data_IF_489081765284
#
_entry.id   IF_489081765284
#
_cell.length_a   1.000
_cell.length_b   1.000
_cell.length_c   1.000
_cell.angle_alpha   90.00
_cell.angle_beta   90.00
_cell.angle_gamma   90.00
#
_symmetry.space_group_name_H-M   'P 1'
#
loop_
_entity.id
_entity.type
_entity.pdbx_description
1 polymer ?
#
# COMPACT_ATOMS: atom_id res chain seq x y z
N UNK A 1 13.55 -59.21 -0.54
CA UNK A 1 13.15 -58.00 -0.84
C UNK A 1 14.20 -57.12 -1.20
N UNK A 2 14.09 -56.57 -2.29
CA UNK A 2 14.42 -54.99 -2.95
C UNK A 2 15.57 -54.26 -2.39
N UNK A 3 16.48 -54.30 -2.67
CA UNK A 3 18.02 -53.31 -2.55
C UNK A 3 17.37 -52.11 -2.97
N UNK A 4 17.63 -51.02 -2.54
CA UNK A 4 17.20 -49.63 -3.37
C UNK A 4 18.93 -48.82 -3.21
N UNK A 5 19.78 -48.89 -4.27
CA UNK A 5 20.37 -48.17 -4.70
C UNK A 5 20.12 -46.61 -5.13
N UNK A 6 19.95 -45.87 -4.79
CA UNK A 6 20.32 -44.09 -5.37
C UNK A 6 21.56 -43.66 -5.12
N UNK A 7 22.26 -43.25 -6.61
CA UNK A 7 23.64 -42.30 -6.87
C UNK A 7 23.85 -41.63 -6.18
N UNK A 8 25.35 -41.02 -5.59
CA UNK A 8 26.08 -39.93 -5.36
C UNK A 8 25.90 -39.07 -6.95
N UNK A 9 25.31 -37.90 -7.12
CA UNK A 9 25.96 -36.81 -8.15
C UNK A 9 27.12 -36.22 -7.67
N UNK A 10 27.87 -36.97 -8.45
CA UNK A 10 29.54 -36.32 -8.36
C UNK A 10 29.31 -35.09 -9.87
N UNK A 11 29.11 -34.13 -9.21
CA UNK A 11 29.18 -32.71 -9.74
C UNK A 11 30.63 -32.39 -10.35
N UNK A 12 31.42 -32.47 -11.44
CA UNK A 12 32.74 -31.62 -11.74
C UNK A 12 32.61 -30.65 -12.33
N UNK A 13 33.13 -29.54 -11.66
CA UNK A 13 33.68 -28.38 -12.28
C UNK A 13 34.62 -28.19 -12.96
N UNK A 14 34.06 -27.73 -14.20
CA UNK A 14 35.15 -27.14 -15.10
C UNK A 14 34.76 -25.68 -15.84
N UNK A 15 36.13 -24.84 -15.24
CA UNK A 15 36.78 -23.92 -15.80
C UNK A 15 35.73 -22.71 -16.63
N UNK A 16 35.97 -21.24 -15.57
CA UNK A 16 35.79 -19.92 -16.31
C UNK A 16 34.84 -19.47 -17.22
N UNK A 17 33.82 -19.19 -16.84
CA UNK A 17 33.61 -17.93 -17.68
C UNK A 17 32.73 -16.84 -16.58
N UNK A 18 33.19 -15.70 -16.48
CA UNK A 18 32.46 -14.03 -16.11
C UNK A 18 31.46 -15.00 -15.71
N UNK A 19 30.47 -15.28 -14.89
CA UNK A 19 29.28 -14.78 -14.52
C UNK A 19 28.65 -13.69 -13.55
N UNK A 20 28.66 -12.55 -14.90
CA UNK A 20 27.89 -11.43 -14.41
C UNK A 20 26.83 -11.89 -13.39
N UNK A 21 26.68 -11.44 -12.33
CA UNK A 21 26.00 -11.72 -10.78
C UNK A 21 24.70 -11.03 -11.05
N UNK A 22 23.62 -11.61 -11.98
CA UNK A 22 22.49 -10.72 -11.71
C UNK A 22 21.68 -11.30 -10.33
N UNK A 23 22.11 -10.12 -9.53
CA UNK A 23 21.29 -10.01 -8.39
C UNK A 23 19.96 -10.27 -7.96
N UNK A 24 19.44 -11.76 -8.41
CA UNK A 24 18.37 -11.83 -8.44
C UNK A 24 17.81 -12.18 -6.94
N UNK A 25 17.54 -10.74 -6.37
CA UNK A 25 17.20 -11.16 -4.47
C UNK A 25 15.84 -12.15 -4.94
N UNK A 26 16.29 -13.52 -4.87
CA UNK A 26 15.16 -14.13 -4.80
C UNK A 26 15.00 -14.14 -2.91
N UNK A 27 13.92 -13.77 -2.61
CA UNK A 27 13.73 -13.58 -1.35
C UNK A 27 13.49 -15.03 -0.17
N UNK A 28 14.21 -15.71 0.12
CA UNK A 28 14.29 -16.44 0.82
C UNK A 28 12.80 -16.68 1.50
N UNK A 29 12.45 -18.20 1.84
CA UNK A 29 11.25 -17.94 2.90
C UNK A 29 11.39 -17.78 4.25
N UNK A 30 12.78 -17.80 4.94
CA UNK A 30 13.16 -17.59 5.68
C UNK A 30 13.16 -15.95 6.31
N UNK A 31 13.39 -15.39 4.81
CA UNK A 31 13.39 -14.06 4.49
C UNK A 31 11.83 -13.48 5.29
N UNK A 32 11.35 -14.31 4.48
CA UNK A 32 9.95 -13.38 4.10
C UNK A 32 9.57 -13.61 5.84
N UNK A 33 9.20 -14.43 6.59
CA UNK A 33 8.97 -14.71 7.75
C UNK A 33 9.62 -13.60 8.89
N UNK A 34 10.50 -13.28 9.16
CA UNK A 34 11.34 -12.27 9.49
C UNK A 34 10.47 -10.95 8.70
N UNK A 35 10.30 -10.65 7.76
CA UNK A 35 9.90 -9.09 7.80
C UNK A 35 8.53 -9.17 7.01
N UNK A 36 7.56 -10.33 7.99
CA UNK A 36 6.19 -10.43 7.91
C UNK A 36 5.50 -9.34 9.00
N UNK A 37 5.79 -8.80 9.65
CA UNK A 37 5.30 -7.69 11.00
C UNK A 37 6.50 -6.27 9.96
N UNK A 38 6.59 -6.10 8.92
CA UNK A 38 6.70 -4.81 8.81
C UNK A 38 5.79 -5.13 7.46
N UNK A 39 5.80 -5.74 6.24
CA UNK A 39 4.89 -5.53 5.41
C UNK A 39 3.47 -5.86 5.48
N UNK A 40 3.24 -5.04 4.24
CA UNK A 40 1.58 -4.25 4.56
C UNK A 40 0.89 -4.50 3.04
N UNK A 41 -0.14 -5.70 2.67
CA UNK A 41 -0.21 -5.75 1.49
C UNK A 41 -1.69 -5.04 1.21
N UNK A 42 -1.51 -4.38 -0.25
CA UNK A 42 -2.45 -3.78 -0.99
C UNK A 42 -4.02 -3.58 -0.13
N UNK A 43 -4.24 -5.31 -0.23
CA UNK A 43 -5.13 -6.08 0.24
C UNK A 43 -5.84 -5.54 1.27
N UNK A 44 -4.78 -5.13 2.13
CA UNK A 44 -5.09 -4.56 3.53
C UNK A 44 -5.37 -3.26 3.57
N UNK A 45 -5.28 -2.55 2.56
CA UNK A 45 -5.38 -0.96 2.70
C UNK A 45 -6.72 -0.75 1.65
N UNK A 46 -6.97 -1.74 0.65
CA UNK A 46 -7.63 -1.49 -0.15
C UNK A 46 -9.11 -1.84 0.64
N UNK A 47 -10.21 -0.60 0.00
CA UNK A 47 -11.62 -0.87 1.13
C UNK A 47 -11.35 -0.97 2.34
N UNK A 48 -10.40 0.13 2.68
CA UNK A 48 -10.27 0.58 4.31
C UNK A 48 -10.70 2.71 4.00
N UNK A 49 -10.87 2.59 5.40
CA UNK A 49 -11.58 3.88 5.76
C UNK A 49 -10.63 5.20 5.44
N UNK A 50 -10.70 6.42 4.67
CA UNK A 50 -10.48 7.00 5.01
C UNK A 50 -11.07 8.45 5.92
N UNK A 51 -10.16 8.29 6.70
CA UNK A 51 -10.63 9.35 7.99
C UNK A 51 -9.53 11.13 7.91
N UNK A 52 -10.31 11.97 8.49
CA UNK A 52 -9.88 13.46 8.96
C UNK A 52 -10.44 13.86 10.25
N UNK A 53 -9.25 14.85 10.69
CA UNK A 53 -9.25 15.37 11.63
C UNK A 53 -10.52 16.89 11.67
N UNK A 54 -11.39 16.68 10.57
CA UNK A 54 -12.26 17.45 10.08
C UNK A 54 -12.25 18.95 9.93
N UNK A 55 -10.84 19.33 10.61
CA UNK A 55 -9.69 21.02 10.08
C UNK A 55 -9.08 20.56 9.57
N UNK A 56 -8.92 20.99 8.27
CA UNK A 56 -7.56 21.13 7.31
C UNK A 56 -6.61 21.78 8.30
N UNK A 57 -5.84 20.77 8.12
CA UNK A 57 -4.45 20.98 8.72
C UNK A 57 -3.05 21.39 7.41
N UNK A 58 -2.52 22.81 7.53
CA UNK A 58 -2.29 23.44 6.67
C UNK A 58 -0.48 23.90 7.67
N UNK A 59 -0.52 23.03 9.14
CA UNK A 59 0.62 23.58 9.80
C UNK A 59 1.19 22.46 10.90
N UNK A 60 1.25 21.58 10.51
CA UNK A 60 2.11 20.65 11.02
C UNK A 60 1.68 19.24 10.31
N UNK A 61 1.40 19.35 9.53
CA UNK A 61 1.58 18.09 8.92
C UNK A 61 2.53 17.77 8.31
N UNK A 62 3.14 16.17 8.72
CA UNK A 62 4.01 14.97 8.55
C UNK A 62 3.22 13.54 8.01
N UNK A 63 3.71 13.25 6.78
CA UNK A 63 2.70 12.40 6.02
C UNK A 63 3.67 11.32 6.22
N UNK A 64 4.82 11.18 6.84
CA UNK A 64 5.92 10.46 7.42
C UNK A 64 5.40 9.41 8.93
N UNK A 65 4.64 10.23 9.11
CA UNK A 65 3.74 10.07 10.65
C UNK A 65 2.99 8.26 10.40
N UNK A 66 3.19 7.54 11.09
CA UNK A 66 2.41 6.13 11.41
C UNK A 66 1.61 6.66 12.70
N UNK A 67 0.28 6.32 12.30
CA UNK A 67 -0.87 6.26 13.59
C UNK A 67 -0.80 4.49 14.12
N UNK A 68 -0.57 3.62 15.13
CA UNK A 68 -1.11 2.41 15.59
C UNK A 68 -2.38 2.66 16.20
N UNK A 69 -3.68 3.54 15.65
CA UNK A 69 -4.78 3.58 16.24
C UNK A 69 -5.53 4.71 15.49
N UNK A 70 -6.59 4.51 15.30
CA UNK A 70 -7.32 5.28 14.69
C UNK A 70 -7.63 6.64 16.01
N UNK A 71 -7.51 8.07 15.54
CA UNK A 71 -7.37 8.68 16.45
C UNK A 71 -9.14 9.15 17.10
N UNK A 72 -9.51 9.36 18.84
CA UNK A 72 -10.52 10.20 19.00
C UNK A 72 -10.88 11.70 18.35
N UNK A 73 -12.19 11.13 17.38
CA UNK A 73 -12.76 11.93 16.87
C UNK A 73 -12.36 12.72 15.74
N UNK A 74 -11.61 11.56 14.68
CA UNK A 74 -11.46 11.39 13.52
C UNK A 74 -12.88 10.90 13.27
N UNK A 75 -13.09 12.39 11.66
CA UNK A 75 -14.37 11.35 10.78
C UNK A 75 -14.23 10.52 9.59
N UNK A 76 -15.02 9.52 9.65
CA UNK A 76 -14.99 8.55 7.87
C UNK A 76 -15.49 9.98 6.92
N UNK A 77 -14.68 9.95 5.81
CA UNK A 77 -14.69 10.88 5.02
C UNK A 77 -15.09 10.34 3.68
N UNK A 78 -14.78 8.94 3.31
CA UNK A 78 -14.56 8.00 1.87
C UNK A 78 -13.51 6.97 2.35
N UNK A 79 -13.76 5.87 1.11
CA UNK A 79 -13.33 4.80 0.99
C UNK A 79 -12.38 4.66 -0.10
N UNK A 80 -10.82 3.41 0.37
CA UNK A 80 -9.85 3.73 -0.38
C UNK A 80 -10.06 2.62 -1.58
N UNK A 81 -10.32 2.93 -2.95
CA UNK A 81 -10.50 2.31 -3.99
C UNK A 81 -8.83 1.89 -4.67
N UNK A 82 -7.76 2.46 -4.66
CA UNK A 82 -6.75 1.71 -4.94
C UNK A 82 -5.22 2.77 -4.50
N UNK A 83 -4.20 1.86 -4.78
CA UNK A 83 -3.15 2.58 -4.12
C UNK A 83 -2.30 2.81 -5.57
N UNK A 84 -2.13 3.67 -5.91
CA UNK A 84 -1.43 4.11 -7.20
C UNK A 84 0.61 4.28 -7.20
N UNK A 85 1.18 4.15 -7.91
CA UNK A 85 2.53 3.67 -7.76
C UNK A 85 3.15 4.68 -9.22
N UNK A 86 4.73 4.98 -8.53
CA UNK A 86 4.98 5.19 -10.00
C UNK A 86 5.59 4.45 -10.47
N UNK A 87 6.12 4.87 -11.61
CA UNK A 87 6.45 3.68 -12.38
C UNK A 87 8.33 2.47 -11.83
N UNK A 88 8.69 3.65 -11.22
CA UNK A 88 9.75 3.04 -10.47
C UNK A 88 9.35 2.36 -8.77
N UNK A 89 8.45 2.32 -8.79
CA UNK A 89 7.49 1.23 -7.97
C UNK A 89 7.33 2.03 -6.36
N UNK A 90 7.40 3.65 -6.49
CA UNK A 90 7.39 4.27 -5.36
C UNK A 90 5.56 4.67 -5.48
N UNK A 91 4.82 4.58 -3.75
CA UNK A 91 3.66 5.33 -3.99
C UNK A 91 3.75 6.80 -3.92
N UNK A 92 2.88 7.19 -4.81
CA UNK A 92 3.28 8.56 -5.54
C UNK A 92 1.17 9.47 -4.73
N UNK A 93 0.41 7.97 -4.16
CA UNK A 93 -1.05 8.56 -3.73
C UNK A 93 -2.04 7.39 -3.69
N UNK A 94 -3.41 7.73 -3.56
CA UNK A 94 -4.23 6.47 -3.24
C UNK A 94 -5.34 7.40 -4.25
N UNK A 95 -6.54 6.34 -4.91
CA UNK A 95 -7.61 6.72 -5.21
C UNK A 95 -8.71 6.60 -4.14
N UNK A 96 -9.36 7.57 -3.55
CA UNK A 96 -10.20 7.91 -2.97
C UNK A 96 -11.88 8.09 -3.17
N UNK A 97 -13.14 7.20 -2.82
CA UNK A 97 -13.81 7.33 -3.07
C UNK A 97 -14.66 7.88 -2.05
N UNK A 98 -15.26 9.62 -2.52
CA UNK A 98 -15.75 10.31 -1.74
C UNK A 98 -16.87 10.77 -1.83
N UNK A 99 -17.77 11.27 -0.84
CA UNK A 99 -18.77 11.78 -0.99
C UNK A 99 -19.87 10.67 -1.19
N UNK A 100 -21.03 11.18 -1.70
CA UNK A 100 -22.42 10.05 -1.92
C UNK A 100 -23.24 9.77 -1.26
N UNK A 101 -24.44 9.21 -1.45
CA UNK A 101 -25.03 8.91 -0.74
C UNK A 101 -25.41 6.50 -0.68
N UNK A 102 -25.26 5.90 -0.03
CA UNK A 102 -25.21 4.84 -0.75
C UNK A 102 -24.71 4.47 -2.31
N UNK A 103 -23.58 4.89 -2.16
CA UNK A 103 -22.35 4.43 -3.62
C UNK A 103 -23.40 5.37 -5.08
N UNK A 104 -23.84 6.30 -4.39
CA UNK A 104 -24.96 7.31 -5.95
C UNK A 104 -24.26 8.54 -5.50
N UNK A 105 -23.56 9.20 -6.19
CA UNK A 105 -22.96 10.44 -6.61
C UNK A 105 -21.54 10.68 -5.79
N UNK A 106 -21.09 9.44 -5.50
CA UNK A 106 -19.20 9.22 -5.03
C UNK A 106 -18.68 9.98 -6.06
N UNK A 107 -17.34 10.27 -5.68
CA UNK A 107 -16.81 10.52 -6.84
C UNK A 107 -15.11 10.50 -6.21
N UNK A 108 -14.49 9.51 -7.27
CA UNK A 108 -13.18 9.22 -7.26
C UNK A 108 -12.20 10.42 -7.30
N UNK A 109 -10.97 10.40 -6.64
CA UNK A 109 -9.93 11.66 -6.52
C UNK A 109 -8.97 11.10 -6.05
N UNK A 110 -7.63 11.29 -6.76
CA UNK A 110 -6.16 11.15 -6.06
C UNK A 110 -6.06 12.13 -4.82
N UNK A 111 -5.48 11.35 -4.13
CA UNK A 111 -5.14 12.05 -2.81
C UNK A 111 -3.33 11.59 -2.83
N UNK A 112 -2.64 12.84 -2.46
CA UNK A 112 -1.47 12.75 -2.84
C UNK A 112 -0.84 11.66 -1.45
N UNK A 113 0.11 10.95 -1.64
CA UNK A 113 0.71 10.37 -0.58
C UNK A 113 1.45 11.75 0.12
N UNK A 114 1.88 12.71 -0.20
CA UNK A 114 2.17 13.98 1.07
C UNK A 114 1.15 14.52 1.80
N UNK A 115 0.02 13.95 1.17
CA UNK A 115 -1.41 14.13 2.24
C UNK A 115 -2.15 13.54 2.83
N UNK A 116 -1.30 12.16 3.37
CA UNK A 116 -1.95 11.33 3.95
C UNK A 116 -0.80 10.38 4.46
N UNK A 117 -1.63 9.78 5.86
CA UNK A 117 -0.81 8.96 6.52
C UNK A 117 -1.29 7.79 7.03
N UNK A 118 -0.70 6.74 7.27
CA UNK A 118 -1.18 5.42 7.43
C UNK A 118 -1.25 5.30 8.87
N UNK A 119 -2.94 5.07 9.24
CA UNK A 119 -3.24 4.16 10.27
C UNK A 119 -3.61 2.97 10.47
N UNK A 120 -2.92 1.67 11.60
CA UNK A 120 -3.48 0.60 12.06
C UNK A 120 -4.92 0.72 12.37
N UNK A 121 -5.95 -0.15 11.97
CA UNK A 121 -7.00 -0.22 12.54
C UNK A 121 -7.36 -1.70 13.26
N UNK A 122 -6.90 -2.20 12.95
CA UNK A 122 -6.67 -3.89 13.51
C UNK A 122 -5.38 -4.83 13.03
N UNK A 123 -5.20 -5.89 13.46
CA UNK A 123 -3.59 -6.80 13.10
C UNK A 123 -3.53 -6.98 11.17
N UNK A 124 -4.70 -6.95 10.63
CA UNK A 124 -4.76 -7.09 8.87
C UNK A 124 -4.92 -6.03 8.74
N UNK A 125 -5.62 -4.70 9.07
CA UNK A 125 -6.45 -3.93 8.49
C UNK A 125 -5.83 -2.80 8.74
N UNK A 126 -5.97 -1.56 7.58
CA UNK A 126 -5.53 -0.65 7.49
C UNK A 126 -6.31 0.77 6.82
N UNK A 127 -5.99 1.75 7.50
CA UNK A 127 -6.73 2.55 6.95
C UNK A 127 -5.55 4.11 6.82
N UNK A 128 -6.54 4.96 6.23
CA UNK A 128 -5.44 6.08 6.20
C UNK A 128 -6.09 7.81 6.45
N UNK A 129 -5.72 8.57 7.61
CA UNK A 129 -5.43 10.16 7.80
C UNK A 129 -4.94 11.00 6.98
N UNK A 130 -6.17 11.60 6.33
CA UNK A 130 -5.62 12.69 5.53
C UNK A 130 -5.63 14.57 6.26
N UNK A 131 -4.78 15.31 5.75
CA UNK A 131 -4.86 16.83 6.27
C UNK A 131 -6.05 17.61 5.62
N UNK A 132 -7.14 16.96 4.78
CA UNK A 132 -8.11 17.26 3.86
C UNK A 132 -9.23 17.00 5.02
N UNK A 133 -10.30 18.40 4.59
CA UNK A 133 -11.58 17.56 5.14
C UNK A 133 -12.39 17.06 3.73
N UNK A 134 -13.88 17.10 3.62
CA UNK A 134 -14.34 16.41 2.93
C UNK A 134 -14.61 17.16 1.49
N UNK A 135 -14.90 18.49 2.20
CA UNK A 135 -15.08 19.72 0.95
C UNK A 135 -13.57 19.82 -0.08
N UNK A 136 -12.82 19.83 0.59
CA UNK A 136 -11.18 19.99 0.10
C UNK A 136 -11.38 18.28 -1.25
N UNK A 137 -11.64 17.51 -0.51
CA UNK A 137 -11.26 15.69 -1.55
C UNK A 137 -12.25 16.31 -2.80
N UNK A 138 -13.68 17.02 -1.74
CA UNK A 138 -14.88 16.72 -2.98
C UNK A 138 -14.43 18.01 -4.22
N UNK A 139 -13.61 18.90 -3.99
CA UNK A 139 -12.83 20.24 -4.80
C UNK A 139 -11.93 19.37 -5.93
N UNK A 140 -11.33 18.58 -5.07
CA UNK A 140 -10.25 18.05 -6.28
C UNK A 140 -10.74 17.45 -7.82
N UNK A 141 -9.65 17.37 -8.63
CA UNK A 141 -10.46 16.71 -9.92
C UNK A 141 -10.64 15.16 -10.18
N UNK A 142 -11.79 14.94 -10.59
CA UNK A 142 -11.97 13.68 -10.35
C UNK A 142 -11.43 12.64 -11.90
N UNK A 143 -11.67 11.40 -11.02
CA UNK A 143 -11.12 10.41 -12.05
C UNK A 143 -11.82 9.62 -12.11
N UNK A 144 -12.04 9.16 -13.55
CA UNK A 144 -13.04 8.18 -14.10
C UNK A 144 -12.12 7.20 -14.81
N UNK A 145 -12.80 6.08 -14.70
CA UNK A 145 -12.29 4.45 -15.66
C UNK A 145 -11.35 5.29 -17.08
N UNK A 146 -11.42 6.10 -17.89
CA UNK A 146 -10.87 6.68 -19.18
C UNK A 146 -9.60 7.05 -18.29
N UNK A 147 -9.42 7.77 -17.07
CA UNK A 147 -7.93 8.26 -16.87
C UNK A 147 -6.46 7.15 -17.41
N UNK A 148 -7.16 5.86 -16.72
CA UNK A 148 -6.14 4.76 -16.81
C UNK A 148 -6.11 4.13 -18.18
N UNK A 149 -6.70 4.44 -19.21
CA UNK A 149 -7.03 4.19 -20.75
C UNK A 149 -5.91 4.60 -21.48
#
# INVERSE_FOLDING_TARGET
>A
MKLMTASALALSVFATGAVAETHTMSIASADLNTMQADLIRSRDITGGTIYTTNEADDEGWDSANVYDTVGDGWESIGEIEDIVLSRDGQMIGLVAEVGGFLDIGDKHVMVSVDDISLVAVDDQEYAYVTRLNEEDLEALEGIDEGFWD
#
